data_IF_706360059195
#
_entry.id   IF_706360059195
#
_cell.length_a   1.000
_cell.length_b   1.000
_cell.length_c   1.000
_cell.angle_alpha   90.00
_cell.angle_beta   90.00
_cell.angle_gamma   90.00
#
_symmetry.space_group_name_H-M   'P 1'
#
loop_
_entity.id
_entity.type
_entity.pdbx_description
1 polymer ?
#
# COMPACT_ATOMS: atom_id res chain seq x y z
N UNK A 1 -5.76 -0.33 6.62
CA UNK A 1 -4.14 -0.64 7.04
C UNK A 1 -3.63 0.19 5.96
N UNK A 2 -3.59 0.75 4.85
CA UNK A 2 -3.00 1.11 3.81
C UNK A 2 -3.25 2.90 4.11
N UNK A 3 -4.00 3.16 4.62
CA UNK A 3 -4.34 4.44 5.21
C UNK A 3 -3.43 4.55 6.33
N UNK A 4 -2.63 3.67 6.65
CA UNK A 4 -1.53 4.17 7.45
C UNK A 4 -0.21 4.62 7.20
N UNK A 5 0.19 4.14 5.94
CA UNK A 5 1.00 4.42 5.18
C UNK A 5 1.43 5.52 4.42
N UNK A 6 0.72 6.94 4.48
CA UNK A 6 0.43 7.75 3.80
C UNK A 6 1.59 8.66 3.36
N UNK A 7 2.52 8.13 4.40
CA UNK A 7 4.14 8.57 3.78
C UNK A 7 5.51 7.72 3.58
N UNK A 8 4.92 6.13 3.84
CA UNK A 8 6.06 5.49 3.50
C UNK A 8 5.35 4.59 2.23
N UNK A 9 5.98 4.83 1.09
CA UNK A 9 5.13 4.66 -0.18
C UNK A 9 5.49 2.51 0.13
N UNK A 10 6.99 2.30 0.30
CA UNK A 10 7.64 0.65 0.35
C UNK A 10 6.06 -0.05 1.34
N UNK A 11 6.14 0.73 2.68
CA UNK A 11 4.85 -0.10 3.29
C UNK A 11 3.81 -0.24 2.47
N UNK A 12 2.93 0.35 2.15
CA UNK A 12 1.70 0.55 1.18
C UNK A 12 2.21 -0.58 0.64
N UNK A 13 3.20 -0.65 -0.30
CA UNK A 13 3.25 -1.35 -1.34
C UNK A 13 3.84 -3.16 -0.86
N UNK A 14 4.21 -2.96 -0.10
CA UNK A 14 4.48 -4.08 0.89
C UNK A 14 3.27 -4.74 1.45
N UNK A 15 2.40 -4.44 2.23
CA UNK A 15 1.28 -4.73 2.37
C UNK A 15 0.39 -5.08 1.45
N UNK A 16 0.30 -4.39 -0.12
CA UNK A 16 -0.62 -5.15 -1.19
C UNK A 16 0.10 -6.21 -1.66
N UNK A 17 1.29 -6.42 -1.47
CA UNK A 17 1.96 -7.65 -1.83
C UNK A 17 1.28 -9.04 -0.85
N UNK A 18 1.74 -8.56 0.53
CA UNK A 18 1.01 -9.62 1.52
C UNK A 18 -0.64 -10.01 1.65
N UNK A 19 -1.32 -9.16 0.79
CA UNK A 19 -2.82 -9.12 0.90
C UNK A 19 -3.18 -9.83 -0.43
N UNK A 20 -2.12 -10.45 -1.18
CA UNK A 20 -2.44 -11.60 -1.82
C UNK A 20 -3.11 -13.13 -1.67
N UNK A 21 -4.22 -13.39 -2.16
CA UNK A 21 -4.90 -14.37 -1.24
C UNK A 21 -5.27 -14.73 0.16
N UNK A 22 -4.68 -13.42 0.95
CA UNK A 22 -5.15 -13.39 2.35
C UNK A 22 -6.39 -12.72 2.82
N UNK A 23 -6.12 -12.44 4.03
CA UNK A 23 -7.24 -11.96 4.86
C UNK A 23 -6.48 -10.76 5.33
N UNK A 24 -7.46 -9.90 5.58
CA UNK A 24 -6.77 -8.05 6.18
C UNK A 24 -6.82 -8.40 7.64
N UNK A 25 -7.74 -8.95 8.43
CA UNK A 25 -7.20 -9.72 9.52
C UNK A 25 -5.79 -10.54 9.69
N UNK A 26 -5.70 -11.36 8.85
CA UNK A 26 -4.44 -12.39 8.45
C UNK A 26 -3.22 -11.29 8.59
N UNK A 27 -3.76 -10.40 7.50
CA UNK A 27 -1.64 -9.76 7.15
C UNK A 27 -1.46 -8.68 8.72
N UNK A 28 -2.57 -8.01 8.91
CA UNK A 28 -2.47 -7.06 10.13
C UNK A 28 -1.52 -7.36 11.47
N UNK A 29 -1.41 -8.57 12.05
CA UNK A 29 -0.53 -8.99 12.61
C UNK A 29 1.03 -9.04 12.10
N UNK A 30 0.93 -9.96 10.84
CA UNK A 30 2.34 -10.07 10.55
C UNK A 30 2.84 -8.70 9.83
N UNK A 31 1.98 -8.56 9.70
CA UNK A 31 2.64 -6.51 9.02
C UNK A 31 3.28 -6.23 10.07
N UNK A 32 2.56 -6.03 11.00
CA UNK A 32 3.01 -5.13 12.33
C UNK A 32 4.68 -5.40 13.13
N UNK A 33 4.38 -6.72 12.96
CA UNK A 33 5.51 -7.44 13.38
C UNK A 33 6.89 -7.95 12.79
N UNK A 34 7.10 -7.93 11.05
CA UNK A 34 7.34 -7.85 10.35
C UNK A 34 8.31 -6.05 10.01
N UNK A 35 7.45 -5.06 10.08
CA UNK A 35 7.95 -3.61 10.38
C UNK A 35 8.41 -2.96 11.35
N UNK A 36 8.48 -3.70 12.65
CA UNK A 36 8.74 -3.44 13.64
C UNK A 36 10.21 -4.50 13.69
N UNK A 37 10.41 -5.22 13.07
CA UNK A 37 11.55 -5.87 13.37
C UNK A 37 12.62 -5.01 11.70
N UNK A 38 11.85 -4.54 10.69
CA UNK A 38 12.58 -4.19 9.32
C UNK A 38 11.87 -3.24 9.26
N UNK A 39 11.64 -1.50 9.76
CA UNK A 39 10.94 -0.62 9.19
C UNK A 39 10.85 -0.37 7.89
N UNK A 40 12.22 -0.31 7.51
CA UNK A 40 12.77 0.41 5.86
C UNK A 40 13.39 -0.47 5.09
N UNK A 41 13.37 -0.16 3.98
CA UNK A 41 13.80 -1.28 2.53
C UNK A 41 15.03 -1.58 3.05
N UNK A 42 15.91 -1.05 3.45
CA UNK A 42 17.25 -1.25 3.60
C UNK A 42 17.73 -2.44 4.79
N UNK A 43 16.52 -2.17 5.77
CA UNK A 43 16.78 -3.25 7.35
C UNK A 43 16.23 -4.63 6.49
N UNK A 44 15.13 -4.44 5.61
CA UNK A 44 14.58 -5.98 5.15
C UNK A 44 15.41 -6.58 4.00
N UNK A 45 16.44 -5.73 3.20
CA UNK A 45 17.56 -6.44 2.16
C UNK A 45 18.37 -7.22 3.22
N UNK A 46 18.54 -6.73 3.94
CA UNK A 46 20.00 -7.27 4.95
C UNK A 46 19.38 -8.61 5.75
N UNK A 47 17.97 -8.83 5.91
CA UNK A 47 17.74 -9.79 6.70
C UNK A 47 17.58 -11.35 5.50
N UNK A 48 17.61 -12.14 7.01
CA UNK A 48 18.03 -13.55 6.25
C UNK A 48 16.67 -14.14 6.01
N UNK A 49 16.54 -14.51 4.61
CA UNK A 49 15.14 -14.59 4.36
C UNK A 49 14.70 -15.33 4.66
N UNK A 50 14.80 -16.74 5.45
CA UNK A 50 14.49 -17.63 6.37
C UNK A 50 13.69 -16.81 7.88
N UNK A 51 14.67 -15.73 7.89
CA UNK A 51 13.75 -14.93 9.26
C UNK A 51 12.49 -14.74 8.75
N UNK A 52 12.55 -13.80 7.86
CA UNK A 52 11.55 -13.67 7.08
C UNK A 52 10.26 -14.34 6.64
N UNK A 53 11.01 -15.60 6.05
CA UNK A 53 9.57 -16.89 5.98
C UNK A 53 9.02 -16.96 7.53
N UNK A 54 9.85 -16.81 8.45
CA UNK A 54 9.22 -17.76 9.71
C UNK A 54 8.33 -16.72 10.06
N UNK A 55 8.47 -15.48 10.27
CA UNK A 55 7.00 -14.34 10.57
C UNK A 55 5.81 -14.64 9.59
N UNK A 56 6.02 -14.69 8.42
CA UNK A 56 5.45 -14.74 7.06
C UNK A 56 4.15 -16.13 7.04
N UNK A 57 5.01 -16.98 7.81
CA UNK A 57 4.45 -18.04 7.92
C UNK A 57 2.94 -18.68 8.11
N UNK A 58 2.09 -17.91 8.50
CA UNK A 58 0.74 -18.00 9.17
C UNK A 58 0.13 -17.63 8.53
N UNK A 59 0.65 -16.75 6.57
CA UNK A 59 -0.26 -16.76 5.42
C UNK A 59 -0.33 -17.89 4.14
N UNK A 60 0.70 -18.91 4.46
CA UNK A 60 1.00 -19.30 3.61
C UNK A 60 1.80 -19.05 2.47
N UNK A 61 2.45 -20.10 1.88
CA UNK A 61 2.66 -19.47 0.43
C UNK A 61 4.46 -19.14 0.85
N UNK A 62 5.37 -18.96 2.32
CA UNK A 62 5.92 -18.59 2.52
C UNK A 62 7.40 -18.19 1.82
N UNK A 63 7.62 -19.79 1.73
CA UNK A 63 8.87 -19.42 0.90
C UNK A 63 8.91 -18.29 -0.66
N UNK A 64 8.02 -18.55 -1.25
CA UNK A 64 7.76 -17.82 -2.23
C UNK A 64 7.84 -16.40 -1.78
N UNK A 65 6.95 -16.03 -0.92
CA UNK A 65 6.56 -14.44 -0.55
C UNK A 65 7.56 -13.90 0.47
N UNK A 66 8.89 -14.53 1.06
CA UNK A 66 9.96 -14.22 1.65
C UNK A 66 10.64 -13.94 0.03
N UNK A 67 11.23 -14.75 -0.66
CA UNK A 67 11.80 -14.28 -1.85
C UNK A 67 11.29 -13.53 -2.28
N UNK A 68 10.19 -13.36 -2.77
CA UNK A 68 9.18 -12.41 -3.49
C UNK A 68 9.31 -10.74 -2.79
N UNK A 69 9.18 -10.66 -1.73
CA UNK A 69 9.53 -9.07 -0.98
C UNK A 69 10.89 -8.84 -0.96
N UNK A 70 11.85 -9.74 -0.36
CA UNK A 70 13.10 -9.55 -0.95
C UNK A 70 13.38 -8.76 -2.52
N UNK A 71 13.17 -9.79 -3.22
CA UNK A 71 12.92 -8.93 -4.66
C UNK A 71 12.60 -7.66 -5.17
N UNK A 72 11.32 -7.91 -4.53
CA UNK A 72 10.15 -6.40 -4.81
C UNK A 72 10.58 -5.39 -4.12
N UNK A 73 11.56 -5.56 -2.79
CA UNK A 73 12.02 -4.19 -1.89
C UNK A 73 14.03 -3.97 -2.97
N UNK A 74 14.32 -5.06 -3.35
CA UNK A 74 15.67 -4.74 -4.17
C UNK A 74 15.12 -3.97 -5.63
N UNK A 75 14.31 -4.24 -6.55
CA UNK A 75 13.67 -3.23 -7.44
C UNK A 75 13.04 -1.96 -7.04
N UNK A 76 12.11 -2.03 -5.90
CA UNK A 76 12.05 -0.61 -5.04
C UNK A 76 13.31 -0.18 -4.69
N UNK A 77 14.09 -0.22 -4.21
CA UNK A 77 15.13 0.26 -4.23
C UNK A 77 16.12 1.21 -5.38
N UNK A 78 16.36 0.45 -6.10
CA UNK A 78 16.78 0.20 -7.69
C UNK A 78 16.02 1.80 -8.19
N UNK A 79 14.80 1.39 -8.05
CA UNK A 79 13.69 2.36 -8.95
C UNK A 79 13.67 3.60 -8.46
N UNK A 80 14.05 3.95 -6.77
CA UNK A 80 13.94 5.11 -6.02
C UNK A 80 14.62 6.49 -6.08
N UNK A 81 16.16 4.95 -6.50
CA UNK A 81 17.40 5.58 -6.79
C UNK A 81 17.91 6.07 -8.25
N UNK A 82 17.09 5.60 -9.44
CA UNK A 82 16.95 5.97 -10.32
C UNK A 82 16.79 7.26 -10.14
N UNK A 83 15.24 7.06 -9.98
CA UNK A 83 14.44 8.59 -9.85
C UNK A 83 14.98 9.61 -8.84
N UNK A 84 15.95 9.09 -8.03
CA UNK A 84 16.48 10.43 -6.71
C UNK A 84 17.38 11.02 -7.61
N UNK A 85 17.81 10.93 -9.14
CA UNK A 85 18.89 11.81 -9.23
C UNK A 85 17.87 12.94 -10.23
N UNK A 86 16.93 12.63 -10.49
CA UNK A 86 15.72 14.14 -11.05
C UNK A 86 14.83 14.70 -9.78
N UNK A 87 14.51 13.59 -8.73
CA UNK A 87 13.39 14.05 -8.02
C UNK A 87 14.03 14.14 -6.14
N UNK A 88 15.17 13.66 -5.84
CA UNK A 88 15.46 13.68 -4.74
C UNK A 88 15.13 12.88 -3.74
N UNK A 89 14.77 13.18 -2.55
CA UNK A 89 14.02 12.75 -1.70
C UNK A 89 12.02 12.39 -2.02
N UNK A 90 12.02 13.45 -3.01
CA UNK A 90 10.32 13.32 -3.35
C UNK A 90 10.75 11.91 -4.33
N UNK A 91 11.53 11.08 -5.02
CA UNK A 91 11.47 10.14 -5.76
C UNK A 91 10.47 9.23 -5.17
N UNK A 92 10.34 8.13 -3.84
CA UNK A 92 9.10 7.31 -4.03
C UNK A 92 7.95 8.19 -4.21
N UNK A 93 7.58 9.27 -4.44
CA UNK A 93 6.26 9.82 -4.63
C UNK A 93 6.14 10.31 -5.93
N UNK A 94 6.94 9.74 -6.53
CA UNK A 94 7.34 10.29 -8.20
C UNK A 94 6.95 8.73 -9.12
N UNK A 95 6.83 7.84 -8.89
CA UNK A 95 6.95 6.63 -9.22
C UNK A 95 5.87 6.88 -10.19
N UNK A 96 5.59 5.92 -11.61
CA UNK A 96 4.57 5.88 -12.70
C UNK A 96 3.56 5.00 -12.46
N UNK A 97 3.04 4.43 -13.31
CA UNK A 97 2.07 3.48 -13.26
C UNK A 97 3.20 2.35 -13.83
N UNK A 98 4.06 2.50 -14.65
CA UNK A 98 4.93 1.45 -15.68
C UNK A 98 6.08 1.44 -14.34
N UNK A 99 6.36 1.94 -13.70
CA UNK A 99 7.39 2.18 -12.19
C UNK A 99 6.80 1.20 -11.67
N UNK A 100 5.68 1.13 -10.64
CA UNK A 100 4.99 0.11 -9.95
C UNK A 100 5.04 -0.89 -10.51
N UNK A 101 4.17 -1.29 -11.53
CA UNK A 101 3.91 -2.50 -12.23
C UNK A 101 5.39 -3.04 -13.40
N UNK A 102 6.32 -2.58 -12.83
CA UNK A 102 7.73 -3.02 -12.89
C UNK A 102 8.40 -3.77 -12.00
N UNK A 103 7.81 -3.31 -10.89
CA UNK A 103 8.05 -4.20 -8.93
C UNK A 103 7.40 -5.20 -9.12
N UNK A 104 8.57 -6.21 -8.62
CA UNK A 104 8.06 -8.04 -8.52
C UNK A 104 6.85 -7.36 -7.40
N UNK A 105 5.91 -8.39 -8.13
CA UNK A 105 4.59 -8.92 -7.59
C UNK A 105 3.92 -7.52 -6.99
N UNK A 106 3.96 -6.37 -7.65
CA UNK A 106 3.22 -5.19 -8.00
C UNK A 106 2.44 -5.20 -9.23
N UNK A 107 0.75 -5.27 -9.04
CA UNK A 107 0.36 -5.11 -10.13
C UNK A 107 -0.60 -4.03 -10.02
N UNK A 108 -1.79 -4.09 -10.78
CA UNK A 108 -2.61 -2.54 -10.91
C UNK A 108 -3.21 -2.44 -9.70
N UNK A 109 -3.58 -3.32 -8.85
CA UNK A 109 -4.12 -3.50 -7.26
C UNK A 109 -3.57 -2.17 -6.39
N UNK A 110 -1.82 -3.03 -6.71
CA UNK A 110 -0.87 -2.08 -5.73
C UNK A 110 -0.62 -0.54 -6.72
N UNK A 111 -0.56 -0.14 -7.98
CA UNK A 111 -0.75 0.68 -8.51
C UNK A 111 -1.73 1.76 -7.80
N UNK A 112 -3.27 1.00 -8.19
CA UNK A 112 -4.18 1.64 -7.46
C UNK A 112 -4.18 2.41 -6.00
N UNK A 113 -3.73 1.72 -5.13
CA UNK A 113 -3.56 1.42 -3.67
C UNK A 113 -2.30 2.72 -3.92
N UNK A 114 -1.57 2.91 -4.32
CA UNK A 114 -0.17 3.74 -4.61
C UNK A 114 -1.11 5.16 -4.61
N UNK A 115 -1.76 5.46 -5.83
CA UNK A 115 -2.49 6.51 -6.29
C UNK A 115 -3.47 7.10 -5.39
N UNK A 116 -4.67 6.12 -4.57
CA UNK A 116 -5.20 6.38 -3.91
C UNK A 116 -4.31 6.82 -2.50
N UNK A 117 -3.68 6.37 -2.04
CA UNK A 117 -2.83 6.52 -0.61
C UNK A 117 -2.09 7.63 -0.68
N UNK A 118 -1.17 7.34 -1.70
CA UNK A 118 0.33 8.36 -1.90
C UNK A 118 -0.08 9.83 -2.72
N UNK A 119 -0.99 9.37 -3.67
CA UNK A 119 -0.57 10.44 -4.89
C UNK A 119 -1.92 11.54 -4.18
N UNK A 120 -2.89 10.93 -3.21
CA UNK A 120 -4.58 11.41 -3.02
C UNK A 120 -4.88 11.37 -4.32
N UNK A 121 -4.84 10.88 -5.37
CA UNK A 121 -5.12 10.79 -6.27
C UNK A 121 -6.79 9.91 -7.02
N UNK A 122 -8.12 10.36 -6.71
CA UNK A 122 -8.99 9.24 -7.11
C UNK A 122 -9.25 9.03 -8.74
N UNK A 123 -8.67 9.63 -9.79
CA UNK A 123 -8.56 10.11 -11.04
C UNK A 123 -8.56 8.77 -12.03
N UNK A 124 -7.42 7.84 -11.89
CA UNK A 124 -6.72 6.69 -12.53
C UNK A 124 -7.06 5.00 -12.21
N UNK A 125 -8.01 5.35 -10.99
CA UNK A 125 -8.48 3.33 -10.53
C UNK A 125 -9.09 2.31 -11.55
N UNK A 126 -8.28 2.54 -12.46
CA UNK A 126 -8.84 1.36 -13.65
C UNK A 126 -8.83 -0.33 -12.73
N UNK A 127 -8.59 -0.61 -11.48
CA UNK A 127 -8.25 -1.65 -10.37
C UNK A 127 -9.72 -2.60 -10.56
N UNK A 128 -9.69 -3.84 -11.45
CA UNK A 128 -10.61 -4.49 -11.13
C UNK A 128 -11.02 -5.20 -9.39
N UNK A 129 -10.26 -4.88 -8.82
CA UNK A 129 -10.50 -5.08 -7.05
C UNK A 129 -11.49 -4.70 -6.33
N UNK A 130 -12.57 -5.10 -6.45
CA UNK A 130 -13.75 -4.88 -5.62
C UNK A 130 -13.57 -3.82 -4.39
N UNK A 131 -12.74 -4.12 -3.94
CA UNK A 131 -12.62 -3.84 -2.76
C UNK A 131 -12.36 -1.98 -2.68
N UNK A 132 -10.92 -2.20 -3.48
CA UNK A 132 -10.65 -0.42 -3.87
C UNK A 132 -11.81 0.11 -4.95
N UNK A 133 -12.77 -0.45 -5.58
CA UNK A 133 -13.94 0.31 -5.95
C UNK A 133 -14.43 0.79 -5.24
N UNK A 134 -15.14 0.00 -3.88
CA UNK A 134 -15.68 0.41 -3.38
C UNK A 134 -15.08 1.23 -2.15
N UNK A 135 -13.89 1.41 -1.87
CA UNK A 135 -13.50 2.91 -1.04
C UNK A 135 -13.21 4.17 -1.82
N UNK A 136 -12.88 3.55 -3.01
CA UNK A 136 -12.67 5.01 -3.68
C UNK A 136 -14.35 5.69 -4.27
N UNK A 137 -14.89 5.09 -4.33
CA UNK A 137 -16.86 5.23 -4.67
C UNK A 137 -17.05 5.87 -2.71
N UNK A 138 -16.64 5.60 -2.40
CA UNK A 138 -16.79 6.27 -1.04
C UNK A 138 -16.33 7.19 -0.54
N UNK A 139 -15.01 7.51 -0.89
CA UNK A 139 -14.15 8.82 -0.67
C UNK A 139 -14.73 9.44 -1.45
N UNK A 140 -15.64 9.35 -2.92
CA UNK A 140 -15.80 10.42 -4.10
C UNK A 140 -17.20 11.01 -3.34
N UNK A 141 -18.00 9.64 -2.83
CA UNK A 141 -19.44 10.23 -1.86
C UNK A 141 -18.91 10.88 -0.89
N UNK A 142 -17.64 10.88 0.44
CA UNK A 142 -17.41 11.82 1.40
C UNK A 142 -16.78 13.22 0.51
N UNK A 143 -16.46 12.90 -0.56
CA UNK A 143 -15.95 14.86 -0.95
C UNK A 143 -17.24 15.56 -1.65
N UNK A 144 -18.06 14.65 -2.32
CA UNK A 144 -19.59 15.28 -3.04
C UNK A 144 -20.44 15.58 -1.38
N UNK A 145 -20.50 15.12 -0.69
CA UNK A 145 -21.06 15.53 1.02
C UNK A 145 -20.40 16.74 1.41
N UNK A 146 -18.64 16.92 1.67
CA UNK A 146 -18.41 17.97 2.20
C UNK A 146 -18.51 19.06 1.38
N UNK A 147 -18.60 18.92 -0.05
CA UNK A 147 -18.71 19.78 -1.14
C UNK A 147 -20.02 20.47 -0.87
N UNK A 148 -21.22 19.80 -0.76
CA UNK A 148 -22.44 19.54 -0.24
C UNK A 148 -22.55 21.19 1.24
N UNK A 149 -22.07 20.43 2.13
CA UNK A 149 -21.88 20.65 3.67
C UNK A 149 -21.52 22.46 3.95
N UNK A 150 -20.23 22.10 2.84
CA UNK A 150 -19.57 23.94 2.84
C UNK A 150 -20.52 24.99 1.95
N UNK A 151 -21.35 24.30 1.01
CA UNK A 151 -22.43 25.62 0.48
C UNK A 151 -23.56 25.30 1.48
N UNK A 152 -24.39 24.32 2.35
CA UNK A 152 -25.12 24.54 3.28
C UNK A 152 -24.47 24.50 4.77
N UNK A 153 -23.96 25.29 5.94
CA UNK A 153 -23.50 25.40 7.23
C UNK A 153 -24.86 24.68 7.98
N UNK A 154 -24.75 23.91 8.66
CA UNK A 154 -25.65 23.88 9.99
C UNK A 154 -26.19 22.67 10.04
N UNK A 155 -25.51 21.11 10.36
CA UNK A 155 -25.99 20.54 11.59
C UNK A 155 -25.36 19.26 12.13
N UNK A 156 -24.80 18.98 12.97
CA UNK A 156 -24.12 17.73 13.17
C UNK A 156 -24.82 16.51 13.49
N UNK A 157 -24.43 15.76 12.91
CA UNK A 157 -24.63 14.34 13.88
C UNK A 157 -23.76 13.06 12.98
N UNK A 158 -22.61 12.58 14.03
CA UNK A 158 -22.39 11.20 14.00
C UNK A 158 -21.57 10.48 12.70
N UNK A 159 -20.17 10.25 13.09
CA UNK A 159 -19.75 9.47 12.18
C UNK A 159 -20.02 8.31 12.45
N UNK A 160 -20.14 7.05 11.86
CA UNK A 160 -20.46 5.40 11.73
C UNK A 160 -19.51 5.11 10.59
N UNK A 161 -18.00 4.41 11.16
CA UNK A 161 -17.22 4.04 10.22
C UNK A 161 -17.61 2.57 10.07
N UNK A 162 -17.56 2.32 8.69
CA UNK A 162 -17.38 1.21 8.00
C UNK A 162 -16.66 0.03 8.67
N UNK A 163 -17.44 -1.26 9.16
CA UNK A 163 -16.50 -2.47 9.51
C UNK A 163 -16.70 -3.30 8.26
N UNK A 164 -15.36 -3.59 7.66
CA UNK A 164 -15.30 -4.09 6.52
C UNK A 164 -15.03 -5.54 7.14
N UNK A 165 -15.90 -6.47 7.22
CA UNK A 165 -15.71 -8.11 7.48
C UNK A 165 -14.64 -8.75 6.84
#
# INVERSE_FOLDING_TARGET
MEELFFDYPWQLLLSTILLNKTTRAQVDPVLCELLDKWPTPNTILRAEVESIAKIIRPLGLQDRRSAGIIQFTRDYVNKVQELGNSFGDLAPFKMTRKDILSLHHCGEYAYSAYCLFILRSTSDIQSTDHALVAYAEYQRGLNSDLERESHGAITQTRCRQPQFI
#
